data_IF_975461275495
#
_entry.id   IF_975461275495
#
_cell.length_a   1.000
_cell.length_b   1.000
_cell.length_c   1.000
_cell.angle_alpha   90.00
_cell.angle_beta   90.00
_cell.angle_gamma   90.00
#
_symmetry.space_group_name_H-M   'P 1'
#
loop_
_entity.id
_entity.type
_entity.pdbx_description
1 polymer ?
#
# COMPACT_ATOMS: atom_id res chain seq x y z
N UNK A 1 -5.54 13.71 -2.32
CA UNK A 1 -4.18 13.69 -1.90
C UNK A 1 -4.16 11.54 -1.83
N UNK A 2 -2.19 10.93 -2.51
CA UNK A 2 -2.60 9.69 -2.64
C UNK A 2 -3.14 8.79 -1.29
N UNK A 3 -2.72 9.46 -0.21
CA UNK A 3 -3.80 8.78 0.84
C UNK A 3 -5.60 8.40 0.58
N UNK A 4 -5.96 9.23 -0.03
CA UNK A 4 -7.37 9.25 -0.30
C UNK A 4 -7.58 8.05 -1.29
N UNK A 5 -6.68 7.95 -1.84
CA UNK A 5 -6.74 7.28 -3.05
C UNK A 5 -6.80 5.51 -2.75
N UNK A 6 -5.40 5.38 -1.63
CA UNK A 6 -5.31 4.26 -1.45
C UNK A 6 -6.80 3.69 -0.28
N UNK A 7 -7.24 4.73 0.80
CA UNK A 7 -8.48 4.30 1.34
C UNK A 7 -9.41 4.37 0.29
N UNK A 8 -9.59 4.43 -0.56
CA UNK A 8 -11.05 4.52 -2.02
C UNK A 8 -10.50 3.04 -2.47
N UNK A 9 -9.45 2.60 -2.41
CA UNK A 9 -8.75 1.07 -3.33
C UNK A 9 -9.13 0.19 -1.91
N UNK A 10 -8.80 0.46 -1.16
CA UNK A 10 -9.35 -0.72 -0.02
C UNK A 10 -10.99 -0.52 -0.03
N UNK A 11 -11.53 0.43 0.11
CA UNK A 11 -13.04 0.74 0.81
C UNK A 11 -13.95 -0.20 -0.62
N UNK A 12 -13.09 0.26 -2.09
CA UNK A 12 -13.89 -0.64 -3.06
C UNK A 12 -13.49 -2.60 -3.25
N UNK A 13 -12.99 -3.01 -2.14
CA UNK A 13 -12.83 -4.44 -1.88
C UNK A 13 -13.76 -4.61 -1.29
N UNK A 14 -15.27 -3.89 -0.58
CA UNK A 14 -16.28 -4.61 0.14
C UNK A 14 -16.93 -5.60 -0.31
N UNK A 15 -17.50 -6.61 -0.44
CA UNK A 15 -18.37 -7.38 -0.56
C UNK A 15 -19.52 -6.48 -0.92
N UNK A 16 -20.09 -5.74 -0.39
CA UNK A 16 -21.43 -4.55 -0.55
C UNK A 16 -21.34 -4.31 -2.25
N UNK A 17 -20.31 -4.31 -2.50
CA UNK A 17 -20.36 -3.77 -4.18
C UNK A 17 -20.43 -4.74 -5.09
N UNK A 18 -20.72 -6.32 -4.97
CA UNK A 18 -20.70 -7.46 -5.36
C UNK A 18 -19.80 -7.27 -6.40
N UNK A 19 -20.22 -7.90 -7.71
CA UNK A 19 -19.25 -7.79 -8.84
C UNK A 19 -18.11 -6.88 -9.46
N UNK A 20 -18.80 -5.56 -8.51
CA UNK A 20 -18.21 -4.52 -8.98
C UNK A 20 -16.57 -4.03 -7.78
N UNK A 21 -16.89 -5.12 -7.07
CA UNK A 21 -15.97 -4.92 -5.81
C UNK A 21 -14.17 -5.22 -6.27
N UNK A 22 -13.62 -4.64 -6.15
CA UNK A 22 -11.83 -4.65 -6.14
C UNK A 22 -11.42 -5.81 -5.38
N UNK A 23 -10.28 -6.68 -6.50
CA UNK A 23 -10.02 -7.93 -5.81
C UNK A 23 -8.75 -7.58 -4.45
N UNK A 24 -9.09 -7.81 -3.15
CA UNK A 24 -8.15 -7.63 -2.23
C UNK A 24 -6.34 -7.71 -2.63
N UNK A 25 -6.43 -8.93 -3.75
CA UNK A 25 -4.89 -9.47 -4.41
C UNK A 25 -4.54 -8.18 -5.12
N UNK A 26 -5.74 -7.65 -6.29
CA UNK A 26 -5.16 -6.61 -7.07
C UNK A 26 -4.53 -5.35 -6.08
N UNK A 27 -5.65 -4.89 -5.44
CA UNK A 27 -5.20 -3.69 -4.37
C UNK A 27 -3.62 -4.49 -3.61
N UNK A 28 -3.29 -5.43 -2.63
CA UNK A 28 -2.42 -5.57 -2.35
C UNK A 28 -1.08 -5.21 -3.26
N UNK A 29 -1.16 -5.60 -4.42
CA UNK A 29 0.13 -5.64 -5.63
C UNK A 29 -0.12 -4.40 -5.84
N UNK A 30 -1.33 -3.32 -6.31
CA UNK A 30 -0.86 -1.92 -6.44
C UNK A 30 -0.41 -1.04 -5.71
N UNK A 31 -0.28 -1.39 -4.71
CA UNK A 31 0.18 -0.73 -3.46
C UNK A 31 1.56 -1.25 -2.59
N UNK A 32 1.99 -2.38 -3.81
CA UNK A 32 3.42 -3.22 -3.26
C UNK A 32 4.43 -2.32 -3.23
N UNK A 33 5.33 -2.26 -2.06
CA UNK A 33 6.51 -1.31 -2.27
C UNK A 33 6.10 0.06 -2.03
N UNK A 34 5.40 0.47 -1.52
CA UNK A 34 4.80 1.83 -1.38
C UNK A 34 4.13 2.46 -0.23
N UNK A 35 4.01 1.26 0.83
CA UNK A 35 2.60 2.01 2.13
C UNK A 35 4.41 1.78 3.28
N UNK A 36 3.89 2.68 4.09
CA UNK A 36 4.67 2.91 5.41
C UNK A 36 4.68 2.09 6.21
N UNK A 37 6.21 1.26 6.54
CA UNK A 37 6.40 0.16 7.63
C UNK A 37 5.53 -0.92 7.17
N UNK A 38 5.60 -1.48 5.59
CA UNK A 38 4.61 -2.45 4.55
C UNK A 38 5.09 -4.17 5.32
N UNK A 39 6.16 -4.41 5.53
CA UNK A 39 6.90 -5.38 6.39
C UNK A 39 6.30 -5.95 8.14
N UNK A 40 5.48 -4.90 8.56
CA UNK A 40 4.62 -5.10 9.71
C UNK A 40 3.14 -5.15 9.18
N UNK A 41 2.72 -5.06 8.27
CA UNK A 41 1.00 -4.88 7.88
C UNK A 41 0.79 -6.55 7.86
N UNK A 42 -0.20 -7.27 8.13
CA UNK A 42 -0.82 -8.20 7.69
C UNK A 42 -0.82 -8.85 6.29
N UNK A 43 -1.31 -9.69 6.09
CA UNK A 43 -1.12 -10.03 3.88
C UNK A 43 -2.26 -9.79 3.50
N UNK A 44 -3.46 -9.32 4.64
CA UNK A 44 -4.51 -8.55 4.03
C UNK A 44 -4.81 -7.30 4.91
N UNK A 45 -4.22 -6.64 4.41
CA UNK A 45 -4.19 -4.94 5.41
C UNK A 45 -5.54 -4.40 4.57
N UNK A 46 -5.90 -4.59 3.42
CA UNK A 46 -6.61 -3.74 3.01
C UNK A 46 -8.19 -3.17 4.00
N UNK A 47 -8.03 -4.06 5.00
CA UNK A 47 -9.29 -3.90 6.18
C UNK A 47 -8.24 -3.30 7.10
N UNK A 48 -6.96 -3.00 7.00
CA UNK A 48 -6.05 -2.59 8.15
C UNK A 48 -6.54 -1.15 8.42
N UNK A 49 -6.87 -0.35 9.56
CA UNK A 49 -7.16 1.05 9.58
C UNK A 49 -5.49 1.52 9.76
N UNK A 50 -5.59 2.82 9.31
CA UNK A 50 -4.42 3.78 9.46
C UNK A 50 -3.23 2.98 8.62
N UNK A 51 -3.69 2.68 7.55
CA UNK A 51 -2.26 2.12 6.21
C UNK A 51 -2.23 3.75 5.35
N UNK A 52 -0.87 3.99 5.09
CA UNK A 52 -0.32 4.99 4.35
C UNK A 52 0.68 4.84 3.32
N UNK A 53 -0.06 5.35 2.46
CA UNK A 53 1.36 5.88 1.78
C UNK A 53 2.63 6.55 2.32
N UNK A 54 3.87 5.47 2.25
CA UNK A 54 4.95 6.20 2.64
C UNK A 54 5.77 6.17 1.59
N UNK A 55 5.94 7.79 1.41
CA UNK A 55 6.90 7.90 0.29
C UNK A 55 8.52 8.10 0.91
N UNK A 56 9.28 7.06 0.78
CA UNK A 56 10.72 7.64 1.34
C UNK A 56 11.66 7.69 -0.22
N UNK A 57 12.02 9.16 0.16
CA UNK A 57 13.39 9.83 -0.68
C UNK A 57 13.68 8.74 -1.25
N UNK A 58 13.83 7.71 -2.35
CA UNK A 58 14.75 6.58 -2.13
C UNK A 58 16.77 6.73 -1.14
N UNK A 59 16.47 5.45 -0.55
CA UNK A 59 17.37 4.77 -0.45
C UNK A 59 18.12 4.16 -1.61
N UNK A 60 18.39 4.94 -2.30
CA UNK A 60 19.59 4.68 -3.20
C UNK A 60 21.15 4.54 -2.31
N UNK A 61 21.60 3.66 -1.74
CA UNK A 61 22.66 3.69 -0.60
C UNK A 61 23.76 4.53 -1.28
N UNK A 62 24.30 5.40 -0.41
CA UNK A 62 25.36 6.43 -0.83
C UNK A 62 26.10 5.39 -0.92
N UNK A 63 26.59 4.75 -1.35
CA UNK A 63 27.83 3.81 -1.48
C UNK A 63 29.02 4.96 -0.94
N UNK A 64 29.89 5.05 0.09
CA UNK A 64 30.68 5.72 0.42
C UNK A 64 32.07 5.30 -0.10
N UNK A 65 32.40 6.14 -1.20
CA UNK A 65 33.64 5.36 -1.65
C UNK A 65 34.79 5.16 -0.84
N UNK A 66 35.51 3.96 -0.98
CA UNK A 66 36.97 4.04 -0.04
C UNK A 66 38.28 3.89 -1.74
N UNK A 67 38.92 5.02 -1.94
CA UNK A 67 39.65 5.65 -2.96
C UNK A 67 40.65 4.46 -2.93
#
# INVERSE_FOLDING_TARGET
MINDRLELDCKMTHPRYETKALSKIMVTQTWEGTLMGEEELPEDWTTTIGVLVGITRGQREEVSGVG
#
